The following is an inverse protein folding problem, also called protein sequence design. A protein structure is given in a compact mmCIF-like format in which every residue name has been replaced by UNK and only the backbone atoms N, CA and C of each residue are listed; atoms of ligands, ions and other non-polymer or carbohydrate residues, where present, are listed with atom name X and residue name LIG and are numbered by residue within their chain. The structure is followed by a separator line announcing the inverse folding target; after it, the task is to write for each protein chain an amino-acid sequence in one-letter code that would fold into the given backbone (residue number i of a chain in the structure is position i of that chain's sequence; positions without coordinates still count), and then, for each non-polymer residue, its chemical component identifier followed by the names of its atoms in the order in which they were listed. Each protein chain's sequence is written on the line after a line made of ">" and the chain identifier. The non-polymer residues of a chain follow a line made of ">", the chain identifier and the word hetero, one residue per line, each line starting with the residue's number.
data_IF_173963254631
#
_entry.id   IF_173963254631
#
_cell.length_a   1.000
_cell.length_b   1.000
_cell.length_c   1.000
_cell.angle_alpha   90.00
_cell.angle_beta   90.00
_cell.angle_gamma   90.00
#
_symmetry.space_group_name_H-M   'P 1'
#
loop_
_entity.id
_entity.type
_entity.pdbx_description
1 polymer ?
#
# COMPACT_ATOMS: atom_id res chain seq x y z
N UNK A 1 4.83 2.09 -13.07
CA UNK A 1 3.87 1.74 -13.81
C UNK A 1 2.94 0.80 -13.38
N UNK A 2 3.36 -0.20 -12.88
CA UNK A 2 1.97 -1.02 -12.31
C UNK A 2 1.45 -0.79 -11.21
N UNK A 3 1.72 0.35 -10.44
CA UNK A 3 1.09 1.03 -8.94
C UNK A 3 -0.02 1.94 -9.52
N UNK A 4 0.80 2.69 -10.85
CA UNK A 4 0.14 3.59 -11.83
C UNK A 4 -1.41 2.96 -12.45
N UNK A 5 -1.16 2.00 -13.14
CA UNK A 5 -2.03 1.43 -13.97
C UNK A 5 -2.88 0.56 -12.75
N UNK A 6 -2.41 -0.13 -11.95
CA UNK A 6 -3.86 -0.96 -10.92
C UNK A 6 -4.78 0.11 -9.95
N UNK A 7 -4.32 1.26 -9.74
CA UNK A 7 -4.41 2.17 -9.06
C UNK A 7 -6.10 2.75 -9.52
N UNK A 8 -6.93 2.75 -10.35
CA UNK A 8 -7.72 3.37 -11.23
C UNK A 8 -8.83 1.88 -11.14
N UNK A 9 -7.76 0.90 -11.27
CA UNK A 9 -8.98 -0.52 -11.65
C UNK A 9 -9.36 -0.87 -9.85
N UNK A 10 -8.23 -0.36 -9.16
CA UNK A 10 -8.89 -0.73 -7.56
C UNK A 10 -9.23 0.17 -7.26
N UNK A 11 -9.51 1.28 -7.32
CA UNK A 11 -10.48 2.25 -7.16
C UNK A 11 -11.95 1.93 -7.55
N UNK A 12 -12.04 1.37 -8.97
CA UNK A 12 -13.40 0.91 -9.38
C UNK A 12 -13.76 -0.52 -8.80
N UNK A 13 -12.65 -1.56 -8.40
CA UNK A 13 -13.41 -2.60 -7.37
C UNK A 13 -13.88 -2.42 -5.74
N UNK A 14 -13.01 -1.36 -5.83
CA UNK A 14 -13.39 -0.74 -4.16
C UNK A 14 -14.55 -0.38 -3.72
N UNK A 15 -15.36 0.02 -4.96
CA UNK A 15 -16.25 0.83 -4.79
C UNK A 15 -17.85 -0.15 -5.00
N UNK A 16 -17.52 -1.29 -5.79
CA UNK A 16 -18.39 -2.85 -5.93
C UNK A 16 -18.06 -3.70 -5.03
N UNK A 17 -17.18 -3.73 -4.16
CA UNK A 17 -16.71 -4.73 -3.04
C UNK A 17 -16.51 -4.52 -1.85
N UNK A 18 -16.84 -5.27 -1.11
CA UNK A 18 -16.26 -4.98 0.17
C UNK A 18 -14.63 -4.67 0.10
N UNK A 19 -14.13 -3.23 0.83
CA UNK A 19 -12.85 -2.54 0.28
C UNK A 19 -12.11 -3.03 1.85
N UNK A 20 -12.91 -3.96 2.84
CA UNK A 20 -11.83 -4.44 3.91
C UNK A 20 -11.22 -5.70 3.56
N UNK A 21 -11.85 -6.65 2.43
CA UNK A 21 -11.92 -7.77 2.02
C UNK A 21 -10.72 -7.68 1.12
N UNK A 22 -10.46 -6.40 0.28
CA UNK A 22 -9.82 -6.24 -0.71
C UNK A 22 -8.27 -5.45 -0.23
N UNK A 23 -8.28 -4.36 0.84
CA UNK A 23 -6.90 -4.40 1.63
C UNK A 23 -6.36 -5.56 2.19
N UNK A 24 -7.27 -5.99 2.99
CA UNK A 24 -6.33 -7.38 3.26
C UNK A 24 -6.04 -8.41 1.72
N UNK A 25 -6.37 -8.36 0.54
CA UNK A 25 -6.04 -9.03 -0.30
C UNK A 25 -4.63 -8.49 -0.69
N UNK A 26 -4.76 -7.20 -1.05
CA UNK A 26 -3.74 -6.65 -1.99
C UNK A 26 -2.61 -6.40 -0.55
N UNK A 27 -3.02 -5.96 0.71
CA UNK A 27 -1.82 -6.35 1.75
C UNK A 27 -0.86 -7.20 1.60
N UNK A 28 -1.62 -8.93 1.58
CA UNK A 28 -1.18 -10.17 1.63
C UNK A 28 -0.64 -10.17 0.36
N UNK A 29 -1.11 -9.69 -1.56
CA UNK A 29 0.13 -9.62 -1.98
C UNK A 29 0.82 -8.92 -2.25
N UNK A 30 1.53 -7.56 -1.51
CA UNK A 30 2.51 -6.43 -1.32
C UNK A 30 3.28 -7.41 -0.05
N UNK A 31 3.02 -8.39 0.73
CA UNK A 31 3.89 -9.06 1.47
C UNK A 31 4.36 -9.84 0.86
N UNK A 32 3.85 -10.72 -0.21
CA UNK A 32 4.28 -12.04 -0.69
C UNK A 32 4.91 -11.66 -1.28
N UNK A 33 4.95 -10.35 -2.49
CA UNK A 33 5.89 -9.81 -3.34
C UNK A 33 7.27 -9.48 -2.41
N UNK A 34 7.13 -9.17 -1.41
CA UNK A 34 8.36 -8.42 -0.68
C UNK A 34 9.37 -9.57 0.05
N UNK A 35 8.79 -10.63 0.55
CA UNK A 35 9.08 -11.77 1.09
C UNK A 35 9.62 -12.99 -0.03
N UNK A 36 8.69 -12.76 -1.54
CA UNK A 36 9.51 -13.44 -2.18
C UNK A 36 10.98 -12.80 -3.22
N UNK A 37 10.89 -11.30 -3.03
CA UNK A 37 11.93 -10.30 -3.71
C UNK A 37 13.22 -10.84 -2.74
N UNK A 38 13.23 -11.12 -1.38
CA UNK A 38 13.90 -11.96 -0.70
C UNK A 38 14.68 -12.88 -0.79
N UNK A 39 14.44 -14.01 -1.67
CA UNK A 39 14.50 -15.30 -2.21
C UNK A 39 15.17 -15.10 -3.58
N UNK A 40 14.70 -13.85 -4.24
CA UNK A 40 15.17 -13.74 -5.58
C UNK A 40 16.61 -13.89 -5.91
N UNK A 41 17.03 -14.83 -6.72
CA UNK A 41 18.29 -15.44 -7.09
C UNK A 41 18.61 -14.42 -8.73
N UNK A 42 17.68 -14.25 -9.27
CA UNK A 42 17.90 -13.65 -10.77
C UNK A 42 16.91 -11.94 -11.18
N UNK A 43 17.40 -11.47 -11.69
CA UNK A 43 17.11 -10.15 -12.00
C UNK A 43 15.52 -10.29 -12.94
N UNK A 44 15.27 -11.13 -13.64
CA UNK A 44 14.20 -11.64 -13.84
C UNK A 44 13.40 -11.47 -12.93
N UNK A 45 13.53 -12.24 -11.87
CA UNK A 45 12.33 -13.08 -10.76
C UNK A 45 12.52 -11.39 -10.15
N UNK A 46 13.49 -10.96 -9.70
CA UNK A 46 13.31 -9.62 -9.04
C UNK A 46 12.32 -8.44 -9.71
N UNK A 47 12.23 -8.62 -11.17
CA UNK A 47 11.68 -7.93 -11.58
C UNK A 47 10.02 -8.09 -11.79
N UNK A 48 9.65 -9.83 -11.64
CA UNK A 48 8.20 -10.18 -11.50
C UNK A 48 7.34 -10.02 -9.95
N UNK A 49 8.67 -10.18 -9.07
CA UNK A 49 8.01 -10.19 -7.26
C UNK A 49 7.90 -8.53 -7.28
N UNK A 50 9.00 -7.71 -7.67
CA UNK A 50 8.84 -6.00 -7.62
C UNK A 50 7.62 -5.75 -8.40
N UNK A 51 7.30 -6.09 -9.79
CA UNK A 51 5.77 -5.86 -10.40
C UNK A 51 4.75 -6.24 -9.40
N UNK A 52 4.76 -7.68 -8.93
CA UNK A 52 3.58 -8.18 -7.72
C UNK A 52 3.84 -6.78 -6.84
N UNK A 53 4.77 -6.79 -5.78
CA UNK A 53 4.41 -6.31 -4.53
C UNK A 53 3.85 -4.89 -5.12
N UNK A 54 3.96 -4.16 -6.17
CA UNK A 54 3.79 -3.17 -6.90
C UNK A 54 1.99 -3.08 -6.88
N UNK A 55 1.82 -4.26 -7.66
CA UNK A 55 0.39 -4.74 -8.05
C UNK A 55 -0.19 -4.41 -5.96
N UNK A 56 0.16 -4.90 -4.96
CA UNK A 56 -0.25 -5.03 -3.90
C UNK A 56 -0.04 -3.35 -3.33
N UNK A 57 1.02 -2.69 -3.85
CA UNK A 57 1.09 -1.62 -3.08
C UNK A 57 0.44 -0.31 -3.92
N UNK A 58 -0.65 -0.59 -4.44
CA UNK A 58 -1.59 0.05 -5.54
C UNK A 58 -3.14 0.32 -4.59
N UNK A 59 -3.06 -0.83 -3.53
CA UNK A 59 -4.42 -0.48 -2.91
C UNK A 59 -3.64 0.19 -1.27
N UNK A 60 -2.44 0.73 -1.25
CA UNK A 60 -2.17 1.00 -0.03
C UNK A 60 -2.65 2.61 0.46
N UNK A 61 -3.28 3.58 -0.81
CA UNK A 61 -3.39 4.96 -0.57
C UNK A 61 -4.63 5.55 -1.33
N UNK A 62 -5.62 5.24 -2.22
CA UNK A 62 -6.93 5.50 -2.61
C UNK A 62 -7.88 4.71 -2.00
N UNK A 63 -7.46 2.96 -1.69
CA UNK A 63 -9.24 2.57 -0.81
C UNK A 63 -8.65 3.06 0.52
N UNK A 64 -7.27 2.81 0.89
CA UNK A 64 -6.76 2.91 2.74
C UNK A 64 -7.87 4.56 3.26
N UNK A 65 -7.35 5.67 2.28
CA UNK A 65 -7.92 6.83 2.68
C UNK A 65 -9.26 6.96 2.36
N UNK A 66 -10.11 6.37 1.39
CA UNK A 66 -11.39 6.24 0.85
C UNK A 66 -12.24 5.49 2.02
N UNK A 67 -11.34 4.38 2.62
CA UNK A 67 -12.33 3.17 4.22
C UNK A 67 -11.80 4.84 5.47
N UNK A 68 -10.70 5.30 5.56
CA UNK A 68 -10.50 6.26 7.04
C UNK A 68 -11.66 7.27 6.56
N UNK A 69 -11.72 7.84 5.35
CA UNK A 69 -12.96 8.96 5.35
C UNK A 69 -14.27 8.65 5.73
N UNK A 70 -14.80 7.30 5.60
CA UNK A 70 -15.95 6.47 5.63
C UNK A 70 -16.06 6.74 7.08
N UNK A 71 -15.36 6.45 7.89
CA UNK A 71 -15.23 6.71 9.57
C UNK A 71 -15.35 7.79 9.78
N UNK A 72 -15.04 9.11 9.83
CA UNK A 72 -15.00 10.57 9.74
C UNK A 72 -16.46 11.07 8.91
N UNK A 73 -16.44 12.44 10.05
CA UNK A 73 -17.44 12.82 9.23
C UNK A 73 -16.94 14.18 8.72
N UNK A 74 -17.81 14.28 7.00
CA UNK A 74 -17.60 15.04 5.98
C UNK A 74 -16.82 16.46 6.76
N UNK A 75 -17.09 17.21 7.83
CA UNK A 75 -16.32 18.40 8.16
C UNK A 75 -14.64 18.07 8.46
N UNK A 76 -14.53 16.90 9.22
CA UNK A 76 -13.25 16.23 9.44
C UNK A 76 -12.36 15.39 8.73
N UNK A 77 -12.82 15.19 7.72
CA UNK A 77 -11.96 14.55 6.45
C UNK A 77 -10.76 14.97 6.31
N UNK A 78 -10.72 16.69 6.26
CA UNK A 78 -9.27 16.90 5.83
C UNK A 78 -8.23 17.12 6.73
N UNK A 79 -8.61 16.89 8.48
CA UNK A 79 -8.09 16.70 9.58
C UNK A 79 -7.75 15.17 9.69
N UNK A 80 -8.56 14.16 9.27
CA UNK A 80 -8.00 12.96 9.30
C UNK A 80 -7.11 12.42 8.17
N UNK A 81 -7.40 12.88 6.98
CA UNK A 81 -5.83 12.96 5.80
C UNK A 81 -4.82 13.30 6.13
N UNK A 82 -4.58 14.66 7.07
CA UNK A 82 -3.56 14.86 7.59
C UNK A 82 -2.55 13.93 8.55
N UNK A 83 -3.69 13.67 9.14
CA UNK A 83 -3.51 12.44 10.38
C UNK A 83 -2.72 11.22 9.89
N UNK A 84 -3.28 11.10 8.68
CA UNK A 84 -2.67 9.87 8.27
C UNK A 84 -1.26 9.97 7.59
N UNK A 85 -1.21 11.12 6.25
CA UNK A 85 0.12 11.75 6.12
C UNK A 85 0.87 11.87 7.36
N UNK A 86 0.51 11.89 8.66
CA UNK A 86 1.92 12.26 9.50
C UNK A 86 2.13 10.97 9.90
N UNK A 87 1.43 9.92 10.07
CA UNK A 87 1.28 8.19 10.30
C UNK A 87 2.32 7.76 9.24
N UNK A 88 2.03 8.19 8.20
CA UNK A 88 3.24 8.06 7.13
C UNK A 88 4.33 8.27 6.80
N UNK A 89 5.09 9.69 7.40
CA UNK A 89 5.88 9.95 7.50
C UNK A 89 6.49 9.15 8.52
N UNK A 90 6.00 9.18 9.75
CA UNK A 90 6.62 8.30 10.58
C UNK A 90 7.29 6.88 10.31
N UNK A 91 6.26 6.45 9.78
CA UNK A 91 6.62 4.98 9.16
C UNK A 91 8.12 5.40 8.39
N UNK A 92 8.10 6.17 7.11
CA UNK A 92 9.35 6.48 6.59
C UNK A 92 10.61 6.67 7.65
N UNK A 93 10.34 7.71 8.62
CA UNK A 93 11.37 8.28 9.69
C UNK A 93 11.41 6.55 10.54
N UNK A 94 10.91 5.98 11.02
CA UNK A 94 11.13 4.69 11.43
C UNK A 94 11.91 3.74 10.67
N UNK A 95 11.36 3.33 9.81
CA UNK A 95 12.04 2.68 8.84
C UNK A 95 13.38 2.96 8.14
N UNK A 96 13.72 4.13 7.52
CA UNK A 96 15.18 4.85 7.62
C UNK A 96 16.32 4.57 9.04
N UNK A 97 15.76 4.85 9.85
CA UNK A 97 15.92 4.54 11.08
C UNK A 97 16.83 3.49 11.50
N UNK A 98 15.85 2.40 11.27
CA UNK A 98 16.54 0.63 11.42
C UNK A 98 17.18 0.62 10.07
N UNK A 99 17.12 1.13 9.18
CA UNK A 99 18.17 0.80 7.76
C UNK A 99 20.23 0.29 8.66
N UNK A 100 20.29 1.83 9.34
CA UNK A 100 21.67 1.87 9.76
C UNK A 100 22.28 1.49 10.77
N UNK A 101 21.06 0.71 11.48
CA UNK A 101 21.08 -0.24 12.56
C UNK A 101 21.24 -2.04 12.20
N UNK A 102 20.53 -2.15 10.77
CA UNK A 102 21.35 -3.55 9.62
C UNK A 102 22.36 -3.36 9.34
N UNK A 103 23.21 -2.65 8.97
CA UNK A 103 24.51 -2.61 8.50
C UNK A 103 25.88 -2.72 9.73
#
# INVERSE_FOLDING_TARGET
>A
IAYTVFAPVLGLLGDRYNVRVLLTLFCAILGLGTFLMSYSSSIVQAILFFALAGIGSSACWAPVVALAQRWVSDKRRGTALAFMDIGSSFGIVGTSAAVPLSM
#
